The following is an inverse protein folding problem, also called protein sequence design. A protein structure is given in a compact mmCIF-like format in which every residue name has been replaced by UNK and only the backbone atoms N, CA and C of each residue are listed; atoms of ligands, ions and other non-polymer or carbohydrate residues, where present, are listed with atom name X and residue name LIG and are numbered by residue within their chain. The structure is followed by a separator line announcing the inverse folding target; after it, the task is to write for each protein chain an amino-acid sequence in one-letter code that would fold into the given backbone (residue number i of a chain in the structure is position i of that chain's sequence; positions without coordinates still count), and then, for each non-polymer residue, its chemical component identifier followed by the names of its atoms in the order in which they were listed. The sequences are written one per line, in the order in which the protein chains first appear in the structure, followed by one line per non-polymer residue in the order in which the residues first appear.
data_IF_233726583920
#
_entry.id   IF_233726583920
#
_cell.length_a   1.000
_cell.length_b   1.000
_cell.length_c   1.000
_cell.angle_alpha   90.00
_cell.angle_beta   90.00
_cell.angle_gamma   90.00
#
_symmetry.space_group_name_H-M   'P 1'
#
loop_
_entity.id
_entity.type
_entity.pdbx_description
1 polymer ?
#
# COMPACT_ATOMS: atom_id res chain seq x y z
N UNK A 1 -15.30 15.09 -8.16
CA UNK A 1 -15.28 15.88 -9.57
C UNK A 1 -16.69 15.60 -10.21
N UNK A 2 -17.46 16.27 -10.79
CA UNK A 2 -18.75 16.14 -10.98
C UNK A 2 -18.69 15.13 -12.06
N UNK A 3 -18.04 15.33 -13.24
CA UNK A 3 -17.59 14.20 -14.30
C UNK A 3 -17.92 12.93 -13.74
N UNK A 4 -16.85 12.44 -12.73
CA UNK A 4 -17.22 10.84 -12.12
C UNK A 4 -18.32 10.47 -11.52
N UNK A 5 -19.37 11.07 -11.66
CA UNK A 5 -20.58 11.09 -11.37
C UNK A 5 -21.69 10.78 -12.21
N UNK A 6 -21.13 11.45 -13.51
CA UNK A 6 -21.56 11.01 -15.26
C UNK A 6 -21.87 9.75 -15.48
N UNK A 7 -23.08 9.19 -15.61
CA UNK A 7 -23.49 7.69 -16.52
C UNK A 7 -23.13 7.43 -17.17
N UNK A 8 -22.27 6.95 -18.25
CA UNK A 8 -22.47 6.66 -19.44
C UNK A 8 -23.19 5.78 -19.79
N UNK A 9 -24.09 5.77 -21.24
CA UNK A 9 -25.27 4.62 -21.91
C UNK A 9 -24.96 4.27 -22.78
N UNK A 10 -25.48 2.84 -23.24
CA UNK A 10 -25.19 2.36 -24.56
C UNK A 10 -27.05 2.46 -25.37
N UNK A 11 -27.04 3.30 -26.12
CA UNK A 11 -28.18 3.57 -26.86
C UNK A 11 -27.78 3.36 -28.27
N UNK A 12 -29.18 3.76 -28.79
CA UNK A 12 -29.98 3.35 -30.20
C UNK A 12 -30.33 4.74 -30.94
N UNK A 13 -30.08 4.94 -32.10
CA UNK A 13 -30.59 5.97 -32.22
C UNK A 13 -32.05 5.65 -33.11
N UNK A 14 -33.21 6.48 -32.81
CA UNK A 14 -35.03 5.41 -33.72
C UNK A 14 -34.77 5.60 -35.02
N UNK A 15 -35.00 4.30 -35.59
CA UNK A 15 -35.08 3.51 -36.96
C UNK A 15 -35.29 4.47 -38.17
N UNK A 16 -35.80 6.17 -38.12
CA UNK A 16 -35.82 7.36 -38.97
C UNK A 16 -33.98 7.42 -39.14
N UNK A 17 -33.59 7.71 -38.13
CA UNK A 17 -32.76 8.29 -37.84
C UNK A 17 -31.18 7.41 -38.55
N UNK A 18 -31.62 6.07 -37.96
CA UNK A 18 -30.71 4.81 -38.15
C UNK A 18 -31.05 3.54 -38.46
N UNK A 19 -31.72 3.46 -39.84
CA UNK A 19 -32.57 1.72 -40.02
C UNK A 19 -31.61 1.08 -39.51
N UNK A 20 -30.44 1.10 -39.85
CA UNK A 20 -29.54 -0.14 -39.13
C UNK A 20 -29.84 -0.49 -37.64
N UNK A 21 -29.37 0.69 -36.83
CA UNK A 21 -30.41 0.52 -35.48
C UNK A 21 -28.52 0.43 -34.64
N UNK A 22 -27.33 1.28 -35.27
CA UNK A 22 -26.11 0.60 -34.31
C UNK A 22 -25.99 1.40 -33.26
N UNK A 23 -25.46 0.37 -32.24
CA UNK A 23 -25.44 0.74 -30.64
C UNK A 23 -24.35 1.80 -30.60
N UNK A 24 -24.45 2.62 -30.08
CA UNK A 24 -24.09 3.96 -29.94
C UNK A 24 -23.31 4.03 -28.13
N UNK A 25 -22.65 4.98 -27.87
CA UNK A 25 -22.37 4.84 -26.35
C UNK A 25 -21.88 6.38 -26.17
N UNK A 26 -22.32 6.74 -24.95
CA UNK A 26 -22.76 8.49 -24.58
C UNK A 26 -22.94 8.70 -23.22
N UNK A 27 -24.08 9.81 -23.74
CA UNK A 27 -24.56 10.59 -22.03
C UNK A 27 -25.76 10.99 -22.58
N UNK A 28 -26.49 10.75 -21.21
CA UNK A 28 -28.08 11.36 -21.66
C UNK A 28 -27.89 12.90 -21.28
N UNK A 29 -28.63 13.96 -22.25
CA UNK A 29 -28.17 15.67 -21.66
C UNK A 29 -29.31 15.79 -20.01
N UNK A 30 -30.49 15.39 -20.27
CA UNK A 30 -30.70 15.99 -19.33
C UNK A 30 -30.66 15.00 -17.93
N UNK A 31 -29.64 13.74 -18.22
CA UNK A 31 -29.07 13.44 -16.93
C UNK A 31 -27.54 14.23 -16.63
N UNK A 32 -27.05 14.23 -17.68
CA UNK A 32 -25.85 15.12 -16.90
C UNK A 32 -26.78 16.69 -16.49
N UNK A 33 -26.96 17.25 -16.79
CA UNK A 33 -27.76 18.48 -16.58
C UNK A 33 -28.20 18.44 -14.97
N UNK A 34 -28.49 17.06 -14.19
CA UNK A 34 -28.52 16.84 -13.41
C UNK A 34 -27.34 17.06 -12.25
N UNK A 35 -26.35 16.48 -13.03
CA UNK A 35 -24.94 16.65 -12.40
C UNK A 35 -24.12 17.94 -12.49
N UNK A 36 -24.27 18.22 -13.46
CA UNK A 36 -23.43 19.28 -13.92
C UNK A 36 -24.23 20.11 -15.20
N UNK A 37 -25.34 21.21 -15.00
CA UNK A 37 -25.50 22.37 -16.09
C UNK A 37 -24.82 22.59 -17.24
N UNK A 38 -23.67 23.04 -16.87
CA UNK A 38 -22.80 23.81 -17.41
C UNK A 38 -22.64 22.59 -18.54
N UNK A 39 -22.40 21.50 -18.68
CA UNK A 39 -22.07 20.68 -20.18
C UNK A 39 -23.00 20.12 -20.10
N UNK A 40 -24.48 21.10 -20.76
CA UNK A 40 -25.38 20.76 -21.33
C UNK A 40 -25.34 21.74 -22.20
N UNK A 41 -25.69 21.69 -23.72
CA UNK A 41 -26.52 23.13 -24.49
C UNK A 41 -27.85 22.89 -24.60
N UNK A 42 -28.47 23.87 -24.57
CA UNK A 42 -29.98 24.10 -24.29
C UNK A 42 -30.48 24.44 -25.96
N UNK A 43 -32.06 24.00 -25.95
CA UNK A 43 -32.28 24.77 -27.03
C UNK A 43 -32.88 26.34 -27.39
N UNK A 44 -33.81 26.77 -27.61
CA UNK A 44 -34.38 27.77 -28.02
C UNK A 44 -35.41 27.61 -27.08
N UNK A 45 -36.16 26.67 -26.10
CA UNK A 45 -37.21 26.62 -25.41
C UNK A 45 -36.06 26.09 -23.85
N UNK A 46 -35.28 26.55 -24.10
CA UNK A 46 -33.94 26.27 -22.30
C UNK A 46 -34.15 24.98 -22.17
N UNK A 47 -34.12 23.71 -23.04
CA UNK A 47 -34.52 22.32 -22.56
C UNK A 47 -33.20 21.78 -22.86
N UNK A 48 -32.50 21.13 -22.17
CA UNK A 48 -31.08 20.11 -22.50
C UNK A 48 -31.23 19.66 -24.10
N UNK A 49 -30.25 20.01 -25.05
CA UNK A 49 -30.65 19.27 -26.00
C UNK A 49 -29.47 18.56 -26.58
N UNK A 50 -28.51 19.00 -26.36
CA UNK A 50 -27.13 17.63 -26.48
C UNK A 50 -26.17 18.57 -25.33
N UNK A 51 -25.14 17.18 -25.04
CA UNK A 51 -24.14 17.05 -24.15
C UNK A 51 -22.56 18.04 -25.01
N UNK A 52 -21.99 18.78 -24.21
CA UNK A 52 -21.02 19.98 -24.28
C UNK A 52 -19.60 18.82 -24.36
N UNK A 53 -19.57 17.68 -25.84
CA UNK A 53 -18.70 16.55 -25.37
C UNK A 53 -16.99 17.16 -25.47
N UNK A 54 -16.71 18.07 -25.93
CA UNK A 54 -15.64 18.93 -25.62
C UNK A 54 -15.03 19.13 -24.85
N UNK A 55 -15.70 20.00 -23.82
CA UNK A 55 -16.00 19.94 -22.48
C UNK A 55 -15.58 19.17 -21.43
N UNK A 56 -16.43 17.86 -21.71
CA UNK A 56 -16.53 16.56 -21.06
C UNK A 56 -15.02 16.01 -21.06
N UNK A 57 -14.54 15.57 -22.44
CA UNK A 57 -13.35 15.37 -22.87
C UNK A 57 -12.45 15.87 -21.94
N UNK A 58 -12.10 17.52 -22.36
CA UNK A 58 -10.84 18.22 -21.07
C UNK A 58 -10.91 18.02 -20.09
N UNK A 59 -12.13 18.00 -19.39
CA UNK A 59 -12.72 17.83 -18.16
C UNK A 59 -11.91 16.23 -18.04
N UNK A 60 -12.04 14.80 -18.73
CA UNK A 60 -11.62 13.50 -18.36
C UNK A 60 -9.98 13.78 -18.55
N UNK A 61 -9.54 14.58 -19.56
CA UNK A 61 -8.20 14.48 -19.34
C UNK A 61 -7.42 15.71 -18.51
N UNK A 62 -8.57 16.06 -18.06
CA UNK A 62 -8.15 16.45 -16.08
C UNK A 62 -7.78 15.92 -15.20
N UNK A 63 -8.91 14.60 -15.39
CA UNK A 63 -9.11 13.82 -14.30
C UNK A 63 -7.91 13.03 -14.45
N UNK A 64 -7.85 11.89 -15.73
CA UNK A 64 -6.93 11.30 -16.11
C UNK A 64 -5.56 11.68 -15.51
N UNK A 65 -4.87 12.88 -15.97
CA UNK A 65 -3.82 13.32 -15.16
C UNK A 65 -3.99 13.62 -13.95
N UNK A 66 -4.47 13.86 -13.70
CA UNK A 66 -4.72 13.69 -11.71
C UNK A 66 -4.27 12.35 -11.21
N UNK A 67 -5.62 11.50 -11.87
CA UNK A 67 -5.51 10.04 -11.41
C UNK A 67 -3.83 9.10 -11.56
N UNK A 68 -3.38 9.73 -12.71
CA UNK A 68 -2.48 8.87 -13.52
C UNK A 68 -0.68 9.87 -12.50
N UNK A 69 -0.97 11.15 -12.27
CA UNK A 69 0.26 11.39 -11.11
C UNK A 69 -0.28 10.87 -9.56
N UNK A 70 -1.18 10.29 -9.05
CA UNK A 70 -1.71 9.95 -7.79
C UNK A 70 -0.90 7.88 -8.10
N UNK A 71 -1.78 7.67 -9.34
CA UNK A 71 -0.59 6.39 -9.46
C UNK A 71 0.92 6.13 -9.55
N UNK A 72 1.37 7.32 -10.07
CA UNK A 72 3.05 6.91 -10.42
C UNK A 72 3.22 7.43 -8.36
N UNK A 73 2.70 8.29 -7.71
CA UNK A 73 3.11 8.52 -6.69
C UNK A 73 3.24 7.59 -5.65
N UNK A 74 1.66 6.81 -5.83
CA UNK A 74 1.89 5.69 -5.19
C UNK A 74 2.58 4.29 -4.96
N UNK A 75 2.80 3.70 -7.14
CA UNK A 75 4.19 2.88 -7.16
C UNK A 75 5.22 2.83 -6.99
N UNK A 76 5.82 4.88 -6.12
CA UNK A 76 6.68 4.91 -5.65
C UNK A 76 6.85 4.64 -3.98
N UNK A 77 5.59 5.13 -3.60
CA UNK A 77 6.22 4.77 -2.01
C UNK A 77 6.29 3.20 -1.91
N UNK A 78 4.96 2.48 -2.71
CA UNK A 78 5.05 0.85 -2.62
C UNK A 78 6.88 0.45 -3.14
N UNK A 79 7.69 0.99 -3.92
CA UNK A 79 8.74 0.55 -4.38
C UNK A 79 9.82 1.06 -2.97
N UNK A 80 9.26 1.88 -2.11
CA UNK A 80 10.45 2.63 -1.42
C UNK A 80 10.16 1.57 0.02
N UNK A 81 8.73 1.31 -0.07
CA UNK A 81 8.22 0.65 1.12
C UNK A 81 8.91 -1.21 0.69
N UNK A 82 9.02 -1.63 -0.50
CA UNK A 82 9.66 -2.86 -0.68
C UNK A 82 10.89 -2.60 -0.28
N UNK A 83 11.61 -1.57 -0.68
CA UNK A 83 13.09 -1.89 -0.31
C UNK A 83 13.29 -1.83 0.95
N UNK A 84 12.58 -1.03 2.13
CA UNK A 84 12.70 -1.03 3.04
C UNK A 84 12.11 -2.40 4.23
N UNK A 85 11.30 -3.00 3.95
CA UNK A 85 11.15 -4.70 4.40
C UNK A 85 12.14 -5.12 3.66
N UNK A 86 12.71 -5.28 2.68
CA UNK A 86 14.14 -6.29 2.62
C UNK A 86 15.29 -5.56 3.03
N UNK A 87 15.37 -4.54 3.62
CA UNK A 87 16.54 -3.86 4.01
C UNK A 87 15.81 -4.58 5.98
N UNK A 88 15.10 -4.32 6.09
CA UNK A 88 14.15 -4.61 7.48
C UNK A 88 14.63 -6.74 7.75
N UNK A 89 14.48 -7.33 6.61
CA UNK A 89 14.58 -8.32 6.62
C UNK A 89 15.64 -8.97 6.63
N UNK A 90 16.66 -8.47 6.10
CA UNK A 90 18.00 -7.98 6.71
C UNK A 90 18.47 -8.27 8.04
N UNK A 91 18.11 -6.80 8.57
CA UNK A 91 17.98 -6.64 9.65
C UNK A 91 17.92 -8.39 10.70
N UNK A 92 16.92 -8.46 10.88
CA UNK A 92 15.66 -9.61 11.14
C UNK A 92 17.13 -10.48 11.16
N UNK A 93 17.14 -11.09 10.00
CA UNK A 93 18.27 -12.44 9.95
C UNK A 93 19.17 -12.21 10.65
N UNK A 94 19.99 -10.75 10.89
CA UNK A 94 21.20 -10.89 11.64
C UNK A 94 21.48 -10.98 13.03
N UNK A 95 19.70 -10.46 13.32
CA UNK A 95 19.89 -10.06 15.14
C UNK A 95 19.01 -11.50 15.74
N UNK A 96 18.40 -12.52 14.43
CA UNK A 96 18.77 -14.05 14.57
C UNK A 96 19.80 -14.59 14.79
N UNK A 97 21.10 -14.53 13.75
CA UNK A 97 21.83 -15.06 13.93
C UNK A 97 22.73 -15.00 15.23
N UNK A 98 22.80 -13.52 15.71
CA UNK A 98 23.91 -13.14 17.26
C UNK A 98 22.78 -13.37 18.01
N UNK A 99 21.58 -13.41 18.29
CA UNK A 99 20.41 -14.20 19.30
C UNK A 99 21.54 -15.61 19.62
N UNK A 100 21.50 -16.44 18.71
CA UNK A 100 21.57 -17.83 18.58
C UNK A 100 23.00 -17.81 18.82
N UNK A 101 23.87 -16.37 18.23
CA UNK A 101 25.10 -17.11 19.43
C UNK A 101 25.17 -16.81 20.92
N UNK A 102 24.76 -15.45 20.91
CA UNK A 102 24.42 -15.52 22.69
C UNK A 102 23.98 -16.74 23.29
N UNK A 103 23.22 -16.96 22.91
CA UNK A 103 22.61 -18.34 23.38
C UNK A 103 23.18 -19.05 23.35
N UNK A 104 24.48 -19.80 22.97
CA UNK A 104 25.71 -20.54 22.86
C UNK A 104 27.09 -19.95 24.25
N UNK A 105 26.74 -18.96 23.67
CA UNK A 105 27.63 -17.93 25.17
C UNK A 105 27.75 -18.51 26.56
N UNK A 106 25.79 -18.09 26.59
CA UNK A 106 25.01 -18.14 27.96
C UNK A 106 25.13 -19.63 28.14
N UNK A 107 24.94 -20.54 27.61
CA UNK A 107 25.02 -21.66 27.67
C UNK A 107 26.50 -22.43 28.60
N UNK A 108 27.56 -22.09 27.50
CA UNK A 108 29.07 -22.27 28.10
C UNK A 108 29.65 -21.71 29.10
N UNK A 109 29.18 -20.10 29.53
CA UNK A 109 28.99 -19.63 30.42
C UNK A 109 28.55 -20.00 32.05
N UNK A 110 26.85 -21.01 31.57
CA UNK A 110 26.69 -21.36 32.91
C UNK A 110 26.92 -22.56 32.86
N UNK A 111 27.61 -23.85 31.95
CA UNK A 111 28.59 -24.76 32.27
C UNK A 111 29.68 -24.90 33.07
N UNK A 112 30.58 -23.26 32.82
CA UNK A 112 31.76 -23.00 33.31
C UNK A 112 31.67 -22.61 34.77
N UNK A 113 30.30 -21.95 34.92
CA UNK A 113 30.00 -21.64 36.33
C UNK A 113 29.81 -22.61 36.95
N UNK A 114 29.03 -23.93 36.74
CA UNK A 114 28.93 -24.82 37.70
C UNK A 114 29.76 -25.74 38.08
N UNK A 115 31.08 -25.45 37.17
CA UNK A 115 32.38 -26.48 37.21
C UNK A 115 33.10 -25.44 38.40
N UNK A 116 33.14 -24.03 38.01
CA UNK A 116 34.27 -23.94 39.28
C UNK A 116 33.38 -23.27 40.71
N UNK A 117 31.96 -23.41 40.78
CA UNK A 117 31.09 -23.92 42.24
C UNK A 117 31.35 -25.44 42.78
N UNK A 118 31.42 -26.05 41.55
CA UNK A 118 31.52 -27.80 42.32
C UNK A 118 33.31 -27.66 42.62
N UNK A 119 34.21 -26.93 41.87
CA UNK A 119 35.73 -27.27 42.39
C UNK A 119 35.78 -26.24 43.93
N UNK A 120 35.18 -25.11 44.29
CA UNK A 120 34.84 -24.66 45.50
C UNK A 120 34.63 -25.24 46.64
N UNK A 121 33.05 -25.77 46.50
CA UNK A 121 32.37 -26.97 47.33
C UNK A 121 33.79 -27.81 47.82
N UNK A 122 34.34 -28.74 47.00
CA UNK A 122 35.18 -29.28 47.04
C UNK A 122 36.97 -29.31 47.60
N UNK A 123 37.09 -27.53 47.48
CA UNK A 123 38.27 -26.91 48.34
C UNK A 123 37.94 -26.50 50.07
N UNK A 124 36.50 -26.41 49.95
CA UNK A 124 36.03 -25.85 51.58
C UNK A 124 35.98 -27.42 52.43
N UNK A 125 35.76 -28.53 51.26
CA UNK A 125 35.54 -29.54 52.52
C UNK A 125 36.90 -30.45 52.46
N UNK A 126 38.03 -30.23 52.04
CA UNK A 126 39.15 -30.88 52.31
C UNK A 126 39.99 -30.06 53.76
N UNK A 127 40.15 -31.16 54.24
CA UNK A 127 40.66 -30.31 56.16
C UNK A 127 42.10 -29.19 55.66
N UNK A 128 41.46 -27.99 55.91
CA UNK A 128 42.98 -27.13 56.14
C UNK A 128 44.18 -27.80 57.07
N UNK A 129 44.65 -28.26 57.17
CA UNK A 129 46.14 -28.66 58.05
C UNK A 129 46.89 -27.27 58.12
N UNK A 130 46.61 -26.31 59.22
CA UNK A 130 47.03 -25.06 59.72
C UNK A 130 48.73 -25.65 59.69
N UNK A 131 49.61 -25.18 58.71
CA UNK A 131 50.82 -25.84 59.34
C UNK A 131 51.63 -24.56 60.32
N UNK A 132 51.01 -24.54 61.64
CA UNK A 132 51.45 -23.57 62.90
C UNK A 132 53.19 -23.88 62.96
N UNK A 133 54.34 -23.23 62.05
CA UNK A 133 55.45 -23.53 62.48
C UNK A 133 55.68 -21.81 63.82
N UNK A 134 56.00 -22.63 65.08
CA UNK A 134 56.62 -22.18 66.34
C UNK A 134 57.07 -20.98 66.26
#
# INVERSE_FOLDING_TARGET
EAILALKPVTFRYKKELDPEGIPQFGLVAEEVEKVNPDLVARDKDDKPYTVRYEAVNAMLLNEFIKEHKAFIEEQRKVQEQSATIAQLKSVVAKQEATAAQHQKQIETLTAGLQKVSAQLELSKSAPRTVQNSQ
#
